data_IF_803156662824
#
_entry.id   IF_803156662824
#
_cell.length_a   1.000
_cell.length_b   1.000
_cell.length_c   1.000
_cell.angle_alpha   90.00
_cell.angle_beta   90.00
_cell.angle_gamma   90.00
#
_symmetry.space_group_name_H-M   'P 1'
#
loop_
_entity.id
_entity.type
_entity.pdbx_description
1 polymer ?
#
# COMPACT_ATOMS: atom_id res chain seq x y z
N UNK A 1 -16.48 -0.41 11.96
CA UNK A 1 -16.17 0.02 10.67
C UNK A 1 -17.37 0.94 10.16
N UNK A 2 -17.21 1.43 9.37
CA UNK A 2 -18.10 3.04 8.55
C UNK A 2 -19.15 2.26 7.77
N UNK A 3 -20.34 2.04 7.79
CA UNK A 3 -21.25 1.91 6.37
C UNK A 3 -20.93 2.81 5.57
N UNK A 4 -20.82 4.07 5.49
CA UNK A 4 -19.96 4.63 4.28
C UNK A 4 -18.82 4.74 3.93
N UNK A 5 -18.20 3.31 4.22
CA UNK A 5 -16.23 3.28 3.83
C UNK A 5 -15.60 4.60 4.50
N UNK A 6 -15.85 5.20 5.72
CA UNK A 6 -15.43 6.33 6.12
C UNK A 6 -14.20 5.55 7.08
N UNK A 7 -12.80 6.31 7.18
CA UNK A 7 -12.01 5.63 8.38
C UNK A 7 -12.77 6.55 9.46
N UNK A 8 -12.75 5.95 11.23
CA UNK A 8 -13.47 6.56 11.72
C UNK A 8 -12.66 5.64 13.07
N UNK A 9 -12.90 6.35 14.65
CA UNK A 9 -12.36 5.92 15.99
C UNK A 9 -10.77 5.79 16.39
N UNK A 10 -10.27 6.91 15.78
CA UNK A 10 -8.86 7.94 15.79
C UNK A 10 -8.26 7.06 17.25
N UNK A 11 -7.94 6.08 17.79
CA UNK A 11 -7.47 5.42 18.93
C UNK A 11 -5.58 5.08 18.77
N UNK A 12 -5.45 4.44 18.82
CA UNK A 12 -3.91 4.02 18.58
C UNK A 12 -3.22 4.12 16.99
N UNK A 13 -3.87 4.98 16.15
CA UNK A 13 -3.44 4.54 14.90
C UNK A 13 -1.85 5.48 15.05
N UNK A 14 -1.17 4.60 13.98
CA UNK A 14 0.19 4.99 13.73
C UNK A 14 0.21 5.09 12.08
N UNK A 15 1.05 6.56 11.39
CA UNK A 15 1.34 6.76 10.42
C UNK A 15 2.82 5.77 10.12
N UNK A 16 3.37 5.15 9.10
CA UNK A 16 4.64 4.44 8.94
C UNK A 16 5.77 5.61 8.99
N UNK A 17 6.72 5.43 10.11
CA UNK A 17 7.98 5.84 9.57
C UNK A 17 8.80 5.01 8.48
N UNK A 18 9.58 4.03 9.09
CA UNK A 18 9.80 2.89 8.15
C UNK A 18 9.16 1.84 8.18
N UNK A 19 9.59 1.93 6.39
CA UNK A 19 8.33 0.48 6.31
C UNK A 19 8.56 -0.44 6.64
N UNK A 20 7.58 -1.43 7.73
CA UNK A 20 7.38 -2.44 7.79
C UNK A 20 6.08 -3.17 7.66
N UNK A 21 6.39 -4.26 6.63
CA UNK A 21 5.01 -4.54 6.40
C UNK A 21 4.66 -5.02 7.90
N UNK A 22 5.13 -5.48 8.38
CA UNK A 22 4.63 -6.13 9.70
C UNK A 22 4.09 -5.09 10.99
N UNK A 23 4.14 -3.88 10.47
CA UNK A 23 4.09 -3.02 11.66
C UNK A 23 2.89 -2.87 12.33
N UNK A 24 2.45 -3.10 13.70
CA UNK A 24 1.65 -3.39 15.11
C UNK A 24 1.49 -1.58 15.83
N UNK A 25 0.85 -1.29 15.12
CA UNK A 25 0.65 0.55 15.96
C UNK A 25 -0.35 0.54 16.62
N UNK A 26 -0.95 -0.84 17.30
CA UNK A 26 -1.80 -0.85 18.87
C UNK A 26 -0.82 -1.49 19.74
N UNK A 27 -0.35 -1.55 21.06
CA UNK A 27 0.17 -1.81 21.79
C UNK A 27 -0.27 -3.23 22.59
N UNK A 28 -1.58 -3.17 22.31
CA UNK A 28 -2.53 -4.00 22.92
C UNK A 28 -2.69 -5.29 21.65
N UNK A 29 -2.58 -5.18 20.42
CA UNK A 29 -2.40 -6.36 19.78
C UNK A 29 -1.32 -7.31 19.50
N UNK A 30 -1.27 -7.92 20.02
CA UNK A 30 0.06 -8.62 20.65
C UNK A 30 0.17 -9.82 19.49
N UNK A 31 -1.09 -9.99 18.71
CA UNK A 31 -1.02 -10.91 17.91
C UNK A 31 -0.93 -10.36 16.14
N UNK A 32 -0.84 -9.08 16.09
CA UNK A 32 -0.59 -8.55 15.08
C UNK A 32 -1.91 -8.63 13.88
N UNK A 33 -2.85 -8.94 14.69
CA UNK A 33 -4.38 -9.18 14.14
C UNK A 33 -4.47 -7.80 13.34
N UNK A 34 -3.95 -6.64 13.90
CA UNK A 34 -4.15 -5.32 12.71
C UNK A 34 -3.19 -4.83 12.26
N UNK A 35 -1.69 -5.97 12.22
CA UNK A 35 -0.51 -5.21 11.67
C UNK A 35 -0.91 -4.78 10.54
N UNK A 36 -0.11 -3.72 9.56
CA UNK A 36 -0.51 -2.87 8.42
C UNK A 36 -0.74 -3.90 7.24
N UNK A 37 -0.24 -5.01 6.98
CA UNK A 37 -0.27 -5.71 5.67
C UNK A 37 -1.54 -6.81 6.09
N UNK A 38 -2.35 -6.79 7.39
CA UNK A 38 -3.33 -7.63 7.56
C UNK A 38 -4.47 -6.98 7.06
N UNK A 39 -4.14 -5.74 7.71
CA UNK A 39 -5.38 -4.87 7.03
C UNK A 39 -6.71 -5.26 6.05
N UNK A 40 -5.97 -5.31 4.66
CA UNK A 40 -6.58 -5.65 3.78
C UNK A 40 -7.92 -7.28 3.91
N UNK A 41 -7.46 -7.91 4.42
CA UNK A 41 -8.07 -9.19 4.72
C UNK A 41 -8.81 -9.08 5.97
N UNK A 42 -8.40 -8.29 6.73
CA UNK A 42 -9.17 -7.83 8.15
C UNK A 42 -10.78 -7.11 7.73
N UNK A 43 -10.53 -6.25 6.59
CA UNK A 43 -11.70 -5.50 5.93
C UNK A 43 -12.65 -6.53 5.55
N UNK A 44 -11.42 -7.50 4.39
CA UNK A 44 -12.59 -8.95 3.89
C UNK A 44 -13.55 -9.42 5.07
N UNK A 45 -12.93 -10.06 5.87
CA UNK A 45 -13.41 -10.55 7.00
C UNK A 45 -14.74 -9.94 8.16
N UNK A 46 -14.34 -8.10 8.21
CA UNK A 46 -15.28 -7.68 8.48
C UNK A 46 -16.87 -7.58 7.37
N UNK A 47 -16.81 -7.52 6.34
CA UNK A 47 -17.59 -7.49 5.43
C UNK A 47 -18.14 -8.84 5.28
N UNK A 48 -17.59 -10.23 5.44
CA UNK A 48 -18.41 -11.77 5.75
C UNK A 48 -19.44 -11.33 6.89
N UNK A 49 -18.55 -10.35 8.43
CA UNK A 49 -19.31 -10.36 9.41
C UNK A 49 -20.93 -9.40 9.50
N UNK A 50 -20.47 -8.42 8.34
CA UNK A 50 -21.88 -7.75 7.83
C UNK A 50 -22.81 -8.12 7.03
N UNK A 51 -22.54 -9.15 6.52
CA UNK A 51 -23.32 -10.06 5.13
C UNK A 51 -23.62 -11.20 6.30
N UNK A 52 -23.12 -11.81 7.47
CA UNK A 52 -23.50 -12.72 8.17
C UNK A 52 -25.00 -11.99 8.81
N UNK A 53 -24.79 -10.48 9.10
CA UNK A 53 -25.87 -9.87 9.76
C UNK A 53 -27.08 -9.35 9.10
N UNK A 54 -26.89 -9.33 7.86
CA UNK A 54 -28.16 -9.11 6.83
C UNK A 54 -28.52 -10.53 6.33
N UNK A 55 -28.55 -11.13 6.89
CA UNK A 55 -28.84 -12.77 6.05
C UNK A 55 -30.21 -12.57 5.63
N UNK A 56 -31.06 -12.58 6.63
CA UNK A 56 -32.43 -12.55 6.41
C UNK A 56 -32.90 -11.92 5.04
N UNK A 57 -32.06 -10.50 4.67
CA UNK A 57 -32.45 -9.65 4.01
C UNK A 57 -31.22 -9.94 1.96
N UNK A 58 -30.44 -10.84 2.80
CA UNK A 58 -28.92 -11.14 1.62
C UNK A 58 -28.99 -12.22 1.82
N UNK A 59 -29.18 -12.88 0.84
CA UNK A 59 -28.94 -14.60 0.48
C UNK A 59 -27.34 -14.53 0.48
N UNK A 60 -27.02 -15.94 1.44
CA UNK A 60 -25.55 -16.19 1.16
C UNK A 60 -24.75 -16.23 -0.32
N UNK A 61 -25.46 -16.42 -1.09
CA UNK A 61 -24.73 -16.95 -2.35
C UNK A 61 -24.75 -15.76 -3.42
N UNK A 62 -25.38 -14.66 -2.58
CA UNK A 62 -24.81 -13.48 -3.70
C UNK A 62 -24.23 -12.03 -2.68
N UNK A 63 -24.23 -12.49 -1.34
CA UNK A 63 -23.17 -12.18 -0.12
C UNK A 63 -21.97 -12.59 -0.85
N UNK A 64 -21.73 -13.76 -1.16
CA UNK A 64 -20.38 -14.52 -1.07
C UNK A 64 -19.58 -14.03 -2.69
N UNK A 65 -20.64 -13.95 -3.55
CA UNK A 65 -20.31 -13.68 -4.68
C UNK A 65 -20.01 -12.20 -4.96
N UNK A 66 -20.30 -11.42 -4.00
CA UNK A 66 -20.26 -10.09 -3.75
C UNK A 66 -18.67 -9.55 -3.13
N UNK A 67 -18.58 -10.39 -1.94
CA UNK A 67 -17.40 -10.56 -1.10
C UNK A 67 -16.55 -11.11 -1.85
N UNK A 68 -16.58 -11.84 -2.71
CA UNK A 68 -15.49 -12.16 -3.61
C UNK A 68 -14.43 -11.24 -4.33
N UNK A 69 -15.05 -10.31 -5.10
CA UNK A 69 -14.72 -9.40 -5.87
C UNK A 69 -13.66 -8.38 -4.78
N UNK A 70 -13.96 -8.46 -3.79
CA UNK A 70 -13.22 -7.32 -3.02
C UNK A 70 -11.96 -7.42 -2.78
N UNK A 71 -10.97 -8.54 -2.68
CA UNK A 71 -9.82 -8.50 -2.76
C UNK A 71 -8.95 -8.18 -4.61
N UNK A 72 -9.86 -8.58 -5.48
CA UNK A 72 -9.51 -8.05 -6.92
C UNK A 72 -9.52 -6.48 -7.00
N UNK A 73 -11.04 -5.32 -6.39
CA UNK A 73 -10.86 -4.48 -6.09
C UNK A 73 -9.45 -3.92 -5.48
N UNK A 74 -9.67 -4.36 -4.29
CA UNK A 74 -8.44 -3.93 -3.25
C UNK A 74 -7.12 -3.45 -3.75
N UNK A 75 -6.94 -5.27 -4.68
CA UNK A 75 -5.15 -4.85 -4.80
C UNK A 75 -5.21 -4.08 -6.49
N UNK A 76 -6.42 -4.22 -7.59
CA UNK A 76 -6.29 -2.76 -8.69
C UNK A 76 -6.47 -1.50 -8.24
N UNK A 77 -6.84 -0.97 -7.18
CA UNK A 77 -6.70 0.08 -6.96
C UNK A 77 -5.66 0.55 -5.97
N UNK A 78 -5.15 -0.66 -5.39
CA UNK A 78 -3.54 -0.55 -4.32
C UNK A 78 -2.26 -0.31 -5.20
N UNK A 79 -2.59 -1.02 -6.38
CA UNK A 79 -1.70 -0.90 -7.94
C UNK A 79 -1.74 0.60 -8.31
N UNK A 80 -2.87 0.55 -8.33
CA UNK A 80 -3.42 2.30 -9.08
C UNK A 80 -2.49 3.19 -7.98
N UNK A 81 -2.77 3.26 -6.91
CA UNK A 81 -2.20 4.63 -6.59
C UNK A 81 -0.61 4.07 -6.13
N UNK A 82 -0.39 3.04 -6.23
CA UNK A 82 1.80 2.66 -6.39
C UNK A 82 2.21 3.32 -7.07
N UNK A 83 1.42 3.36 -8.81
CA UNK A 83 1.84 3.47 -9.91
C UNK A 83 2.05 5.06 -9.60
N UNK A 84 0.82 5.70 -9.38
CA UNK A 84 0.76 7.08 -9.07
C UNK A 84 1.82 7.87 -8.05
N UNK A 85 2.13 7.37 -7.35
CA UNK A 85 3.25 7.27 -6.53
C UNK A 85 4.71 7.30 -6.93
N UNK A 86 4.82 6.64 -8.21
CA UNK A 86 6.07 6.82 -8.94
C UNK A 86 6.00 6.81 -9.61
N UNK A 87 4.95 7.46 -10.50
CA UNK A 87 5.08 8.78 -12.00
C UNK A 87 4.50 7.82 -13.10
N UNK A 88 4.11 6.78 -12.70
CA UNK A 88 3.62 5.33 -13.80
C UNK A 88 2.29 6.30 -13.94
N UNK A 89 2.10 7.30 -14.93
CA UNK A 89 0.31 8.27 -15.43
C UNK A 89 0.23 7.66 -16.50
N UNK A 90 0.55 7.06 -17.06
CA UNK A 90 0.16 6.89 -19.10
C UNK A 90 -0.19 5.39 -19.20
N UNK A 91 0.61 3.91 -19.18
CA UNK A 91 0.59 3.20 -19.34
C UNK A 91 0.83 2.44 -18.35
N UNK A 92 -0.20 1.19 -18.45
CA UNK A 92 0.07 0.24 -17.46
C UNK A 92 0.71 -0.90 -18.15
N UNK A 93 1.91 -1.89 -17.15
CA UNK A 93 2.24 -2.29 -18.18
C UNK A 93 2.32 -3.55 -16.51
N UNK A 94 2.79 -4.39 -17.55
CA UNK A 94 2.44 -5.90 -16.32
C UNK A 94 3.37 -5.97 -15.26
N UNK A 95 4.11 -5.48 -15.82
CA UNK A 95 6.12 -4.99 -14.90
C UNK A 95 5.77 -4.53 -14.00
N UNK A 96 4.86 -3.58 -14.02
CA UNK A 96 4.61 -2.19 -12.90
C UNK A 96 4.13 -3.26 -11.27
N UNK A 97 3.42 -4.05 -11.15
CA UNK A 97 3.50 -4.80 -10.04
C UNK A 97 4.81 -5.38 -9.14
N UNK A 98 5.70 -6.29 -10.05
CA UNK A 98 6.91 -6.54 -9.86
C UNK A 98 7.75 -5.32 -9.50
N UNK A 99 7.65 -4.15 -9.93
CA UNK A 99 8.56 -3.31 -9.45
C UNK A 99 8.21 -2.62 -8.27
N UNK A 100 7.06 -2.14 -8.06
CA UNK A 100 6.44 -1.84 -6.97
C UNK A 100 6.71 -2.94 -5.76
N UNK A 101 6.79 -4.14 -5.91
CA UNK A 101 6.98 -5.24 -4.99
C UNK A 101 8.39 -5.28 -4.64
N UNK A 102 9.32 -4.69 -5.41
CA UNK A 102 10.60 -5.08 -5.25
C UNK A 102 11.50 -3.73 -4.29
N UNK A 103 10.61 -2.50 -4.96
CA UNK A 103 10.84 -1.47 -4.07
C UNK A 103 10.74 -1.12 -2.55
N UNK A 104 9.25 -1.73 -2.05
CA UNK A 104 8.54 -2.53 -1.02
C UNK A 104 9.83 -3.25 -0.36
N UNK A 105 9.91 -4.40 -0.86
CA UNK A 105 11.05 -5.09 -0.46
C UNK A 105 12.21 -4.80 0.04
N UNK A 106 12.95 -3.66 -0.81
CA UNK A 106 14.23 -2.84 -0.75
C UNK A 106 14.19 -1.72 0.50
N UNK A 107 12.51 -0.81 0.71
CA UNK A 107 12.32 0.10 1.78
C UNK A 107 12.25 -0.81 3.22
N UNK A 108 12.34 -2.36 3.21
CA UNK A 108 12.26 -3.09 4.08
C UNK A 108 13.35 -3.36 4.53
N UNK A 109 14.16 -4.23 3.58
CA UNK A 109 15.39 -4.83 3.83
C UNK A 109 16.09 -3.26 3.98
N UNK A 110 16.21 -2.01 3.85
CA UNK A 110 17.28 -0.89 4.58
C UNK A 110 16.43 0.06 5.65
N UNK A 111 15.18 -0.70 6.44
CA UNK A 111 14.94 0.48 6.76
C UNK A 111 14.64 1.69 6.67
N UNK A 112 14.12 2.17 5.13
CA UNK A 112 14.12 3.08 4.59
C UNK A 112 12.31 4.05 4.97
N UNK A 113 12.41 5.39 5.40
CA UNK A 113 11.30 6.09 5.39
C UNK A 113 10.78 5.77 4.60
N UNK A 114 9.00 5.73 4.64
CA UNK A 114 7.96 5.21 3.22
C UNK A 114 7.43 6.51 3.02
N UNK A 115 7.35 7.76 3.47
CA UNK A 115 6.69 9.03 3.11
C UNK A 115 8.01 9.35 2.36
N UNK A 116 9.18 9.48 2.88
CA UNK A 116 10.16 10.32 2.17
C UNK A 116 11.10 9.33 1.18
N UNK A 117 10.66 8.31 1.19
CA UNK A 117 11.24 7.33 -0.61
C UNK A 117 10.34 8.05 -1.80
N UNK A 118 9.07 7.74 -1.39
CA UNK A 118 8.46 8.15 -2.72
C UNK A 118 8.42 10.01 -2.46
N UNK A 119 8.67 10.97 -1.34
CA UNK A 119 8.86 12.14 -1.55
C UNK A 119 10.10 12.44 -2.52
N UNK A 120 11.00 11.21 -2.32
CA UNK A 120 12.92 11.86 -2.83
C UNK A 120 11.99 11.44 -4.50
N UNK A 121 11.71 10.60 -4.66
CA UNK A 121 11.31 9.99 -6.04
C UNK A 121 10.58 10.77 -7.09
N UNK A 122 9.85 11.94 -6.09
CA UNK A 122 9.03 12.79 -7.01
C UNK A 122 9.69 13.88 -7.19
N UNK A 123 11.38 14.02 -6.78
CA UNK A 123 12.32 15.28 -7.55
C UNK A 123 13.23 14.69 -8.35
N UNK A 124 12.44 13.41 -8.50
CA UNK A 124 13.94 12.96 -9.62
C UNK A 124 13.29 13.20 -11.50
N UNK A 125 13.84 13.95 -12.23
CA UNK A 125 13.28 13.91 -13.59
C UNK A 125 12.97 12.64 -14.30
N UNK A 126 11.62 12.95 -15.01
CA UNK A 126 11.77 11.74 -16.43
C UNK A 126 13.09 11.99 -17.14
N UNK A 127 13.86 11.08 -17.43
CA UNK A 127 15.01 10.70 -18.19
C UNK A 127 14.29 11.50 -19.62
N UNK A 128 15.48 12.42 -20.31
CA UNK A 128 15.03 12.96 -21.97
C UNK A 128 15.89 11.95 -22.72
N UNK A 129 15.16 11.91 -23.91
CA UNK A 129 16.07 11.10 -24.49
C UNK A 129 17.48 11.38 -25.20
N UNK A 130 18.80 10.81 -25.20
CA UNK A 130 19.75 11.47 -25.32
C UNK A 130 20.50 12.05 -23.55
N UNK A 131 20.02 11.76 -22.65
CA UNK A 131 20.38 11.78 -21.18
C UNK A 131 21.51 10.82 -21.26
N UNK A 132 22.38 11.03 -20.15
CA UNK A 132 23.29 9.47 -19.63
C UNK A 132 22.34 9.54 -18.58
N UNK A 133 22.01 8.08 -18.99
CA UNK A 133 21.15 7.17 -17.72
C UNK A 133 21.99 7.19 -16.52
N UNK A 134 23.36 6.90 -16.33
CA UNK A 134 23.94 6.60 -15.42
C UNK A 134 24.25 7.74 -14.66
N UNK A 135 24.08 9.09 -14.88
CA UNK A 135 24.19 10.42 -14.31
C UNK A 135 23.10 10.37 -13.28
N UNK A 136 21.85 10.07 -13.54
CA UNK A 136 20.26 10.39 -13.18
C UNK A 136 20.73 9.45 -12.03
N UNK A 137 21.01 7.97 -12.53
CA UNK A 137 20.51 6.77 -11.41
C UNK A 137 21.66 7.28 -10.17
N UNK A 138 22.79 7.69 -10.67
CA UNK A 138 23.84 8.63 -10.07
C UNK A 138 23.34 9.38 -8.73
N UNK A 139 22.38 10.66 -9.27
CA UNK A 139 21.83 11.64 -8.61
C UNK A 139 20.50 11.23 -7.59
N UNK A 140 19.90 9.96 -8.27
CA UNK A 140 18.65 9.42 -7.55
C UNK A 140 18.96 8.51 -6.48
N UNK A 141 20.61 7.66 -6.78
CA UNK A 141 20.96 7.28 -5.83
C UNK A 141 20.99 7.97 -4.15
N UNK A 142 21.74 8.93 -4.79
CA UNK A 142 22.60 9.67 -3.90
C UNK A 142 21.61 10.56 -2.97
N UNK A 143 20.40 11.09 -3.76
CA UNK A 143 19.18 11.45 -2.66
C UNK A 143 18.48 10.54 -1.72
N UNK A 144 18.26 9.04 -2.38
CA UNK A 144 17.49 8.36 -1.49
C UNK A 144 18.49 8.11 -0.41
N UNK A 145 19.69 7.63 -0.45
CA UNK A 145 20.67 7.48 0.73
C UNK A 145 21.05 8.69 1.56
N UNK A 146 20.80 10.04 1.29
CA UNK A 146 20.72 11.30 2.06
C UNK A 146 19.59 10.99 2.86
N UNK A 147 18.54 10.84 2.60
CA UNK A 147 16.73 11.03 3.20
C UNK A 147 16.04 10.44 3.36
N UNK A 148 16.56 9.01 3.14
CA UNK A 148 15.60 7.78 3.79
C UNK A 148 16.02 7.04 4.65
N UNK A 149 17.18 6.92 4.77
CA UNK A 149 18.18 6.33 5.42
C UNK A 149 18.48 6.44 6.91
N UNK A 150 17.79 7.56 7.27
CA UNK A 150 18.25 8.30 8.83
C UNK A 150 16.81 7.94 10.00
#
# INVERSE_FOLDING_TARGET
MSILGLTLDYGPYGFMDRFDPDFICNASDNSGRYSYQAQPAICRWNLVKLAEALAPELPSERADGIIDEYMDMYNRFYLENMRRKIGLLKKEEPEDEQLITELLQTMHNTGADFTNTFRCLSQIPCPIDGENEGDIIKQATQLLLARVLL
#
